data_IF_794198809323
#
_entry.id   IF_794198809323
#
_cell.length_a   1.000
_cell.length_b   1.000
_cell.length_c   1.000
_cell.angle_alpha   90.00
_cell.angle_beta   90.00
_cell.angle_gamma   90.00
#
_symmetry.space_group_name_H-M   'P 1'
#
loop_
_entity.id
_entity.type
_entity.pdbx_description
1 polymer ?
#
# COMPACT_ATOMS: atom_id res chain seq x y z
N UNK A 1 -16.13 3.83 6.10
CA UNK A 1 -16.20 3.24 7.51
C UNK A 1 -15.10 1.58 7.32
N UNK A 2 -14.13 1.52 7.87
CA UNK A 2 -13.23 0.26 8.23
C UNK A 2 -13.35 -0.43 9.16
N UNK A 3 -13.27 -1.90 8.31
CA UNK A 3 -13.11 -2.97 9.71
C UNK A 3 -11.76 -3.75 9.18
N UNK A 4 -11.75 -4.48 10.31
CA UNK A 4 -10.71 -5.37 11.34
C UNK A 4 -11.41 -6.36 11.03
N UNK A 5 -10.74 -7.56 10.58
CA UNK A 5 -11.15 -8.62 10.94
C UNK A 5 -10.26 -9.77 11.01
N UNK A 6 -10.46 -10.19 12.24
CA UNK A 6 -9.73 -11.28 12.80
C UNK A 6 -10.27 -12.85 12.36
N UNK A 7 -9.48 -14.09 12.63
CA UNK A 7 -10.20 -15.28 13.74
C UNK A 7 -9.77 -15.15 14.55
N UNK A 8 -10.41 -15.97 15.58
CA UNK A 8 -10.09 -16.87 17.12
C UNK A 8 -10.55 -18.05 16.89
N UNK A 9 -9.72 -18.99 17.24
CA UNK A 9 -9.69 -20.36 17.06
C UNK A 9 -10.28 -20.54 19.15
N UNK A 10 -11.37 -20.86 19.36
CA UNK A 10 -11.72 -21.39 20.38
C UNK A 10 -11.49 -21.84 21.56
N UNK A 11 -9.97 -22.60 21.24
CA UNK A 11 -9.16 -23.48 22.53
C UNK A 11 -8.69 -22.54 23.23
N UNK A 12 -8.51 -21.52 23.57
CA UNK A 12 -7.88 -20.79 24.90
C UNK A 12 -8.25 -19.31 25.62
N UNK A 13 -9.27 -18.99 24.96
CA UNK A 13 -9.85 -17.53 25.62
C UNK A 13 -10.72 -17.66 27.32
N UNK A 14 -9.73 -17.83 27.80
CA UNK A 14 -10.40 -18.04 29.83
C UNK A 14 -9.89 -16.71 29.57
N UNK A 15 -9.06 -15.53 29.53
CA UNK A 15 -8.62 -14.88 30.20
C UNK A 15 -9.35 -12.95 29.13
N UNK A 16 -9.65 -13.46 28.32
CA UNK A 16 -10.01 -12.32 27.47
C UNK A 16 -11.04 -11.55 27.58
N UNK A 17 -12.39 -12.27 29.01
CA UNK A 17 -13.49 -11.95 29.49
C UNK A 17 -13.78 -10.39 29.68
N UNK A 18 -12.43 -10.11 30.36
CA UNK A 18 -12.13 -8.95 31.09
C UNK A 18 -12.18 -7.26 29.70
N UNK A 19 -12.11 -7.45 28.92
CA UNK A 19 -12.05 -6.47 27.63
C UNK A 19 -13.80 -5.97 27.11
N UNK A 20 -14.51 -6.90 27.88
CA UNK A 20 -16.79 -6.68 27.16
C UNK A 20 -16.86 -5.32 27.77
N UNK A 21 -16.62 -4.19 27.40
CA UNK A 21 -17.53 -3.47 27.62
C UNK A 21 -17.86 -2.21 26.03
N UNK A 22 -19.09 -2.97 25.07
CA UNK A 22 -19.66 -2.26 24.74
C UNK A 22 -19.40 -3.50 22.93
N UNK A 23 -19.17 -4.77 23.69
CA UNK A 23 -19.15 -5.88 22.48
C UNK A 23 -21.01 -6.45 21.79
N UNK A 24 -21.12 -5.92 21.10
CA UNK A 24 -22.54 -6.79 20.74
C UNK A 24 -22.09 -8.57 20.07
N UNK A 25 -22.63 -9.36 20.66
CA UNK A 25 -22.63 -10.90 21.10
C UNK A 25 -23.53 -11.20 20.29
N UNK A 26 -23.31 -11.52 18.67
CA UNK A 26 -24.37 -11.56 17.82
C UNK A 26 -23.98 -13.03 17.44
N UNK A 27 -24.83 -14.43 17.49
CA UNK A 27 -24.66 -15.68 16.47
C UNK A 27 -22.72 -16.22 16.33
N UNK A 28 -22.23 -15.75 17.28
CA UNK A 28 -21.25 -16.86 16.57
C UNK A 28 -19.87 -15.88 16.00
N UNK A 29 -19.88 -14.29 16.10
CA UNK A 29 -18.66 -13.51 15.87
C UNK A 29 -18.89 -12.40 17.20
N UNK A 30 -18.31 -11.70 17.32
CA UNK A 30 -17.94 -10.75 18.43
C UNK A 30 -17.16 -9.40 17.46
N UNK A 31 -18.00 -7.91 18.03
CA UNK A 31 -17.94 -7.11 16.97
C UNK A 31 -17.88 -5.51 17.99
N UNK A 32 -16.98 -4.06 17.53
CA UNK A 32 -17.23 -3.62 18.50
C UNK A 32 -16.11 -2.30 17.98
N UNK A 33 -16.07 -1.19 18.40
CA UNK A 33 -15.49 -0.01 17.71
C UNK A 33 -13.73 -0.28 18.49
N UNK A 34 -13.17 0.19 17.15
CA UNK A 34 -11.60 0.53 18.01
C UNK A 34 -11.16 1.49 17.38
N UNK A 35 -9.71 2.04 17.44
CA UNK A 35 -9.47 3.60 17.32
C UNK A 35 -8.04 3.06 17.05
N UNK A 36 -7.66 3.05 16.06
CA UNK A 36 -6.01 3.02 15.64
C UNK A 36 -5.49 3.71 14.66
N UNK A 37 -4.46 4.52 15.50
CA UNK A 37 -3.85 5.58 14.61
C UNK A 37 -4.73 6.86 14.14
N UNK A 38 -5.58 7.02 15.32
CA UNK A 38 -7.38 7.47 15.07
C UNK A 38 -8.07 8.01 14.37
N UNK A 39 -7.90 6.47 13.54
CA UNK A 39 -8.90 5.78 12.79
C UNK A 39 -10.08 5.52 13.43
N UNK A 40 -11.14 6.03 13.45
CA UNK A 40 -12.33 5.20 14.18
C UNK A 40 -12.43 3.70 13.20
N UNK A 41 -12.33 2.75 13.26
CA UNK A 41 -12.49 1.29 13.26
C UNK A 41 -13.90 0.31 13.60
N UNK A 42 -14.09 -0.27 13.06
CA UNK A 42 -14.86 -1.78 13.39
C UNK A 42 -13.88 -2.77 13.66
N UNK A 43 -13.98 -3.73 14.85
CA UNK A 43 -13.42 -4.81 14.80
C UNK A 43 -14.59 -6.07 14.52
N UNK A 44 -14.20 -6.99 13.71
CA UNK A 44 -15.35 -8.08 13.97
C UNK A 44 -14.38 -9.19 14.36
N UNK A 45 -14.37 -9.86 14.93
CA UNK A 45 -13.64 -11.51 14.82
C UNK A 45 -14.55 -12.53 15.06
N UNK A 46 -14.15 -13.26 13.79
CA UNK A 46 -15.12 -14.37 13.53
C UNK A 46 -14.40 -15.83 13.89
N UNK A 47 -15.29 -16.39 15.32
CA UNK A 47 -15.18 -17.28 15.91
C UNK A 47 -15.21 -18.89 14.96
N UNK A 48 -14.17 -18.90 15.24
CA UNK A 48 -13.95 -20.34 14.32
C UNK A 48 -13.51 -22.01 15.28
N UNK A 49 -14.43 -22.94 15.10
CA UNK A 49 -13.76 -23.70 16.23
C UNK A 49 -13.42 -25.38 15.37
N UNK A 50 -12.44 -26.08 15.66
CA UNK A 50 -11.82 -27.38 15.01
C UNK A 50 -12.74 -28.14 14.73
N UNK A 51 -13.11 -28.29 13.10
CA UNK A 51 -14.50 -29.25 13.16
C UNK A 51 -15.79 -28.91 12.57
N UNK A 52 -15.77 -27.51 12.79
CA UNK A 52 -16.81 -26.29 12.52
C UNK A 52 -17.52 -26.96 11.01
N UNK A 53 -18.71 -27.53 10.64
CA UNK A 53 -19.20 -27.53 9.68
C UNK A 53 -19.06 -26.25 8.72
N UNK A 54 -18.81 -26.34 7.13
CA UNK A 54 -18.65 -24.99 6.18
C UNK A 54 -19.96 -24.27 6.04
N UNK A 55 -21.15 -24.94 6.01
CA UNK A 55 -22.59 -24.44 6.34
C UNK A 55 -22.22 -23.08 7.14
N UNK A 56 -22.10 -23.49 8.79
CA UNK A 56 -22.28 -22.67 9.74
C UNK A 56 -20.79 -21.63 9.95
N UNK A 57 -19.84 -21.56 9.30
CA UNK A 57 -19.22 -20.70 9.43
C UNK A 57 -19.46 -19.67 7.83
N UNK A 58 -19.97 -20.24 6.93
CA UNK A 58 -20.91 -19.59 5.80
C UNK A 58 -21.90 -18.19 6.54
N UNK A 59 -22.88 -19.06 7.57
CA UNK A 59 -23.72 -18.04 8.04
C UNK A 59 -23.05 -17.56 9.19
N UNK A 60 -22.31 -17.62 10.13
CA UNK A 60 -21.51 -16.83 10.75
C UNK A 60 -20.85 -15.37 9.93
N UNK A 61 -20.63 -15.55 8.65
CA UNK A 61 -19.89 -14.88 7.84
C UNK A 61 -20.97 -14.03 7.43
N UNK A 62 -22.12 -14.15 6.73
CA UNK A 62 -23.25 -13.72 6.47
C UNK A 62 -23.77 -12.57 7.29
N UNK A 63 -23.97 -13.49 8.41
CA UNK A 63 -24.64 -12.19 10.16
C UNK A 63 -23.68 -11.67 10.19
N UNK A 64 -22.10 -11.36 10.21
CA UNK A 64 -20.71 -10.73 10.05
C UNK A 64 -20.97 -9.51 8.94
N UNK A 65 -21.54 -9.92 7.85
CA UNK A 65 -21.25 -9.07 6.38
C UNK A 65 -22.55 -8.26 6.73
N UNK A 66 -23.62 -8.71 7.24
CA UNK A 66 -25.12 -8.20 7.69
C UNK A 66 -24.78 -6.89 8.51
N UNK A 67 -24.13 -7.34 9.71
CA UNK A 67 -23.66 -6.12 10.80
C UNK A 67 -22.80 -5.48 10.02
N UNK A 68 -21.99 -5.57 9.38
CA UNK A 68 -20.94 -4.77 8.70
C UNK A 68 -21.41 -3.36 7.76
N UNK A 69 -22.11 -4.48 6.64
CA UNK A 69 -23.59 -3.44 5.73
C UNK A 69 -24.37 -2.91 6.48
N UNK A 70 -24.96 -2.61 7.83
CA UNK A 70 -25.49 -1.68 8.75
C UNK A 70 -25.23 -0.82 9.34
N UNK A 71 -23.82 -0.91 9.29
CA UNK A 71 -22.47 0.23 9.83
C UNK A 71 -22.21 0.86 9.02
N UNK A 72 -22.37 0.30 7.25
CA UNK A 72 -21.83 1.61 5.59
C UNK A 72 -20.49 1.12 5.71
N UNK A 73 -20.02 -0.45 6.19
CA UNK A 73 -19.00 -0.79 6.08
C UNK A 73 -18.54 -0.48 4.35
N UNK A 74 -17.14 -0.22 3.81
CA UNK A 74 -16.70 -0.86 2.51
C UNK A 74 -15.66 -1.58 2.26
N UNK A 75 -14.79 -0.97 3.30
CA UNK A 75 -13.44 -1.70 3.05
C UNK A 75 -12.98 -2.34 4.49
N UNK A 76 -12.32 -3.45 4.41
CA UNK A 76 -12.03 -4.72 5.04
C UNK A 76 -10.33 -4.60 5.26
N UNK A 77 -9.94 -4.92 5.95
CA UNK A 77 -8.68 -5.25 6.60
C UNK A 77 -8.85 -6.76 6.88
N UNK A 78 -7.79 -7.30 6.67
CA UNK A 78 -7.51 -9.05 7.47
C UNK A 78 -6.57 -9.14 8.18
N UNK A 79 -6.65 -9.66 8.94
CA UNK A 79 -5.46 -10.23 10.07
C UNK A 79 -4.55 -11.15 9.40
N UNK A 80 -3.42 -11.24 9.35
CA UNK A 80 -2.17 -11.85 8.21
C UNK A 80 -2.38 -12.98 7.72
N UNK A 81 -2.91 -13.73 8.61
CA UNK A 81 -3.53 -15.46 8.37
C UNK A 81 -4.55 -15.52 8.64
N UNK A 82 -5.80 -14.74 7.90
CA UNK A 82 -7.16 -14.72 8.19
C UNK A 82 -7.76 -15.87 7.05
N UNK A 83 -7.85 -16.83 7.39
CA UNK A 83 -8.57 -18.36 6.68
C UNK A 83 -9.53 -18.19 5.75
N UNK A 84 -10.54 -17.16 6.05
CA UNK A 84 -11.72 -16.86 5.14
C UNK A 84 -11.92 -15.79 4.23
N UNK A 85 -11.01 -15.41 4.21
CA UNK A 85 -10.72 -13.67 3.02
C UNK A 85 -11.28 -14.14 1.98
N UNK A 86 -11.03 -14.80 1.09
CA UNK A 86 -12.25 -15.38 -0.17
C UNK A 86 -13.80 -15.57 0.17
N UNK A 87 -14.24 -15.79 1.67
CA UNK A 87 -15.54 -16.09 1.71
C UNK A 87 -16.06 -14.28 2.09
N UNK A 88 -15.54 -13.52 2.61
CA UNK A 88 -15.92 -12.22 3.09
C UNK A 88 -15.90 -11.33 1.63
N UNK A 89 -15.21 -11.43 1.25
CA UNK A 89 -14.94 -10.87 -0.04
C UNK A 89 -16.23 -10.62 -1.17
N UNK A 90 -16.30 -12.21 -1.30
CA UNK A 90 -17.82 -12.73 -1.58
C UNK A 90 -18.66 -11.92 -1.40
N UNK A 91 -19.00 -11.30 -0.51
CA UNK A 91 -20.61 -10.59 0.38
C UNK A 91 -20.48 -9.33 0.02
N UNK A 92 -19.55 -8.87 -1.07
CA UNK A 92 -19.04 -7.33 -2.00
C UNK A 92 -18.20 -6.39 -0.97
N UNK A 93 -17.48 -6.84 -0.07
CA UNK A 93 -16.71 -5.61 0.64
C UNK A 93 -15.41 -5.36 -0.27
N UNK A 94 -14.85 -4.53 -0.73
CA UNK A 94 -13.18 -4.31 -1.22
C UNK A 94 -11.99 -4.67 -0.26
N UNK A 95 -11.31 -5.03 -0.10
CA UNK A 95 -10.20 -5.04 0.54
C UNK A 95 -9.10 -3.84 0.26
N UNK A 96 -8.47 -3.52 1.59
CA UNK A 96 -7.96 -2.08 1.66
C UNK A 96 -6.32 -2.36 1.21
N UNK A 97 -5.53 -2.42 0.53
CA UNK A 97 -4.32 -2.99 0.10
C UNK A 97 -3.64 -1.46 0.63
N UNK A 98 -2.27 -1.47 0.84
CA UNK A 98 -1.40 -0.67 1.02
C UNK A 98 -1.03 0.47 -0.04
N UNK A 99 -1.42 0.89 -1.01
CA UNK A 99 -1.23 1.39 -2.14
C UNK A 99 -1.44 3.16 -1.84
N UNK A 100 -2.07 3.53 -1.21
CA UNK A 100 -1.99 5.03 -0.46
C UNK A 100 -0.79 5.10 -0.16
N UNK A 101 -0.23 4.02 1.22
CA UNK A 101 1.08 4.19 1.85
C UNK A 101 2.40 4.12 0.51
N UNK A 102 2.05 3.51 -0.44
CA UNK A 102 3.16 3.37 -1.65
C UNK A 102 3.03 4.60 -2.59
N UNK A 103 2.32 5.30 -2.21
CA UNK A 103 2.03 6.27 -3.48
C UNK A 103 2.45 7.94 -2.30
N UNK A 104 2.36 7.65 -1.45
CA UNK A 104 2.51 8.83 0.05
C UNK A 104 3.85 8.73 -0.31
N UNK A 105 4.63 7.41 0.07
CA UNK A 105 6.33 7.41 0.17
C UNK A 105 6.92 6.93 -1.23
N UNK A 106 6.52 6.84 -2.38
CA UNK A 106 7.30 6.82 -3.36
C UNK A 106 8.45 7.58 -3.70
N UNK A 107 8.53 8.97 -3.62
CA UNK A 107 9.57 9.46 -3.54
C UNK A 107 10.46 9.60 -2.60
N UNK A 108 10.15 9.50 -1.53
CA UNK A 108 11.22 9.24 -0.03
C UNK A 108 12.10 7.93 -0.26
N UNK A 109 10.94 6.59 -1.14
CA UNK A 109 11.80 5.29 -1.18
C UNK A 109 12.52 5.55 -2.39
N UNK A 110 12.53 6.58 -3.37
CA UNK A 110 13.34 6.23 -4.89
C UNK A 110 14.43 7.02 -4.05
N UNK A 111 14.29 7.87 -3.16
CA UNK A 111 15.40 8.48 -3.09
C UNK A 111 16.81 7.67 -2.09
N UNK A 112 16.17 6.61 -1.76
CA UNK A 112 17.31 5.49 -1.21
C UNK A 112 17.88 4.69 -2.21
N UNK A 113 17.97 5.39 -3.28
CA UNK A 113 18.63 5.05 -4.53
C UNK A 113 19.27 5.82 -5.61
N UNK A 114 19.90 6.80 -4.99
CA UNK A 114 20.74 7.59 -5.96
C UNK A 114 22.06 6.93 -6.40
N UNK A 115 22.12 6.88 -7.61
CA UNK A 115 23.14 6.45 -7.89
C UNK A 115 23.91 7.00 -8.80
N UNK A 116 25.12 6.68 -9.44
CA UNK A 116 26.20 7.98 -9.46
C UNK A 116 25.88 9.30 -10.88
N UNK A 117 24.77 8.43 -11.69
CA UNK A 117 24.03 9.27 -12.46
C UNK A 117 23.22 10.42 -11.94
N UNK A 118 23.01 10.03 -10.85
CA UNK A 118 21.30 10.67 -10.17
C UNK A 118 20.80 11.66 -11.27
N UNK A 119 19.79 10.13 -11.57
CA UNK A 119 18.90 10.23 -12.78
C UNK A 119 17.57 9.17 -11.91
N UNK A 120 16.74 9.52 -12.02
CA UNK A 120 15.20 9.08 -11.87
C UNK A 120 14.34 9.16 -12.92
N UNK A 121 13.49 7.66 -13.33
CA UNK A 121 12.58 7.89 -13.96
C UNK A 121 11.54 7.91 -13.15
N UNK A 122 10.23 8.32 -14.02
CA UNK A 122 9.15 7.98 -13.78
C UNK A 122 8.30 7.86 -14.24
N UNK A 123 7.07 7.36 -14.22
CA UNK A 123 6.19 6.71 -15.67
C UNK A 123 4.98 6.73 -14.53
N UNK A 124 3.98 7.17 -15.51
CA UNK A 124 2.86 7.49 -15.00
C UNK A 124 1.56 7.47 -16.26
N UNK A 125 0.21 7.05 -15.96
CA UNK A 125 -0.99 7.36 -16.86
C UNK A 125 -1.29 8.82 -16.94
N UNK A 126 -1.22 9.11 -15.51
CA UNK A 126 -1.49 10.64 -16.09
C UNK A 126 -1.00 11.86 -14.40
N UNK A 127 -1.28 12.72 -14.64
CA UNK A 127 -0.34 13.58 -13.37
C UNK A 127 -1.52 13.64 -12.06
N UNK A 128 -1.22 12.67 -11.46
CA UNK A 128 -1.69 12.97 -10.11
C UNK A 128 -1.35 14.02 -9.20
N UNK A 129 -2.00 14.02 -8.10
CA UNK A 129 -1.70 14.91 -7.44
C UNK A 129 -0.83 13.63 -6.08
N UNK A 130 -0.41 12.89 -6.66
CA UNK A 130 0.68 11.39 -5.94
C UNK A 130 1.81 11.83 -6.51
N UNK A 131 0.98 11.72 -8.05
CA UNK A 131 2.65 11.35 -9.20
C UNK A 131 3.27 13.48 -8.90
N UNK A 132 2.53 14.56 -8.54
CA UNK A 132 3.62 15.65 -8.51
C UNK A 132 3.79 15.43 -7.56
N UNK A 133 3.38 14.69 -6.36
CA UNK A 133 4.48 15.33 -4.72
C UNK A 133 5.34 14.15 -4.91
N UNK A 134 5.45 12.95 -5.96
CA UNK A 134 6.62 12.45 -6.09
C UNK A 134 7.59 12.77 -7.17
N UNK A 135 7.49 13.80 -8.14
CA UNK A 135 7.89 14.37 -9.26
C UNK A 135 8.88 15.68 -8.14
N UNK A 136 8.28 16.07 -7.31
CA UNK A 136 8.93 17.29 -6.27
C UNK A 136 9.90 16.51 -5.82
N UNK A 137 9.36 15.67 -4.66
CA UNK A 137 10.54 14.93 -3.89
C UNK A 137 11.98 14.28 -4.86
N UNK A 138 11.57 13.66 -5.93
CA UNK A 138 12.65 13.17 -6.85
C UNK A 138 13.50 14.46 -7.22
N UNK A 139 12.82 15.61 -7.58
CA UNK A 139 13.44 16.62 -8.00
C UNK A 139 14.44 17.19 -6.85
N UNK A 140 14.26 16.78 -5.42
CA UNK A 140 15.49 17.34 -4.36
C UNK A 140 16.12 16.61 -4.34
N UNK A 141 16.20 14.70 -4.74
CA UNK A 141 17.05 13.92 -4.37
C UNK A 141 18.26 13.54 -6.02
N UNK A 142 17.54 14.29 -6.92
CA UNK A 142 18.06 13.65 -8.45
C UNK A 142 18.27 15.08 -9.09
N UNK A 143 19.72 14.91 -9.92
CA UNK A 143 19.67 15.67 -11.11
C UNK A 143 19.12 15.85 -12.65
N UNK A 144 18.59 14.84 -12.89
CA UNK A 144 18.09 14.27 -13.90
C UNK A 144 16.74 14.10 -13.77
N UNK A 145 15.75 14.09 -14.49
CA UNK A 145 14.58 13.59 -14.46
C UNK A 145 13.94 13.21 -15.58
N UNK A 146 13.31 11.70 -15.57
CA UNK A 146 13.01 11.21 -16.71
C UNK A 146 11.39 10.92 -16.89
N UNK A 147 10.75 11.71 -17.78
CA UNK A 147 8.90 11.56 -17.05
C UNK A 147 8.29 10.91 -18.50
N UNK A 148 7.50 9.61 -18.38
CA UNK A 148 6.74 9.37 -19.14
C UNK A 148 5.50 9.36 -18.84
N UNK A 149 4.82 10.12 -19.79
CA UNK A 149 2.75 10.53 -18.82
C UNK A 149 1.96 9.77 -20.39
N UNK A 150 0.81 10.04 -20.10
CA UNK A 150 0.33 9.75 -21.50
C UNK A 150 -0.51 10.94 -21.49
N UNK A 151 -0.77 11.57 -20.68
CA UNK A 151 -2.00 12.85 -20.85
C UNK A 151 -1.22 14.19 -20.27
N UNK A 152 0.06 14.44 -19.65
CA UNK A 152 0.12 15.60 -19.38
C UNK A 152 0.91 16.42 -20.50
N UNK A 153 0.74 17.59 -20.15
CA UNK A 153 0.95 18.70 -20.89
C UNK A 153 2.52 19.20 -20.59
N UNK A 154 3.31 19.71 -21.88
CA UNK A 154 4.59 20.28 -21.71
C UNK A 154 4.65 21.68 -20.29
N UNK A 155 3.51 22.44 -19.76
CA UNK A 155 3.33 23.52 -19.28
C UNK A 155 3.62 23.12 -17.63
N UNK A 156 3.47 21.76 -17.29
CA UNK A 156 3.51 21.74 -16.20
C UNK A 156 4.55 20.98 -15.48
N UNK A 157 5.44 20.58 -16.76
CA UNK A 157 7.35 20.34 -16.64
C UNK A 157 8.22 21.51 -16.98
N UNK A 158 7.33 22.33 -17.80
CA UNK A 158 8.11 24.04 -17.50
C UNK A 158 8.07 24.43 -16.69
N UNK A 159 6.84 24.60 -15.89
CA UNK A 159 6.78 24.92 -14.28
C UNK A 159 7.83 24.20 -13.11
N UNK A 160 7.82 23.01 -13.29
CA UNK A 160 8.73 22.51 -12.58
C UNK A 160 10.12 22.69 -13.10
N UNK A 161 10.77 22.60 -13.86
CA UNK A 161 12.18 22.97 -14.51
C UNK A 161 12.29 24.70 -13.84
N UNK A 162 11.56 25.29 -13.79
CA UNK A 162 11.35 26.56 -13.63
C UNK A 162 11.89 26.84 -12.07
N UNK A 163 11.19 25.72 -11.12
CA UNK A 163 11.35 26.03 -9.59
C UNK A 163 11.84 25.16 -9.10
N UNK A 164 12.74 24.24 -9.69
CA UNK A 164 13.62 23.57 -9.00
C UNK A 164 15.06 23.52 -9.56
N UNK A 165 15.31 23.92 -10.87
CA UNK A 165 16.07 24.02 -11.45
C UNK A 165 16.63 22.74 -11.98
N UNK A 166 15.89 21.28 -11.98
CA UNK A 166 16.23 20.16 -12.62
C UNK A 166 15.91 19.85 -14.08
N UNK A 167 17.09 19.46 -14.51
CA UNK A 167 16.46 18.96 -16.03
C UNK A 167 15.72 17.34 -16.09
N UNK A 168 14.65 18.11 -16.93
CA UNK A 168 13.19 16.94 -17.04
C UNK A 168 13.61 16.86 -18.48
N UNK A 169 13.21 15.79 -18.71
CA UNK A 169 12.97 14.70 -20.09
C UNK A 169 11.99 13.94 -20.12
N UNK A 170 10.98 14.52 -21.23
CA UNK A 170 10.00 13.98 -21.33
C UNK A 170 10.22 12.35 -22.24
N UNK A 171 9.19 11.56 -22.34
CA UNK A 171 9.31 10.69 -23.02
C UNK A 171 10.92 10.09 -23.40
N UNK A 172 11.51 9.66 -22.35
CA UNK A 172 12.86 9.64 -22.88
C UNK A 172 12.80 8.11 -23.58
N UNK A 173 13.97 8.16 -24.59
CA UNK A 173 14.35 7.25 -25.36
C UNK A 173 15.18 6.23 -24.53
N UNK A 174 15.28 4.76 -25.17
CA UNK A 174 15.79 3.60 -24.04
C UNK A 174 17.06 3.85 -23.54
N UNK A 175 17.95 5.25 -24.79
CA UNK A 175 19.27 5.06 -24.12
C UNK A 175 19.08 6.27 -23.64
N UNK A 176 18.54 6.63 -23.15
CA UNK A 176 18.68 7.82 -22.38
C UNK A 176 17.60 7.13 -20.55
N UNK A 177 16.76 6.32 -20.73
CA UNK A 177 16.16 5.52 -19.99
C UNK A 177 17.53 4.53 -19.40
N UNK A 178 18.32 4.20 -19.87
CA UNK A 178 19.94 3.47 -19.93
C UNK A 178 20.90 3.51 -18.42
N UNK A 179 20.26 5.20 -18.40
CA UNK A 179 20.96 5.84 -17.30
C UNK A 179 20.08 5.88 -15.65
N UNK A 180 19.13 5.68 -16.06
CA UNK A 180 18.02 5.37 -14.37
C UNK A 180 18.86 4.25 -13.18
N UNK A 181 19.39 5.07 -12.37
CA UNK A 181 19.10 4.52 -11.20
C UNK A 181 18.04 3.89 -10.59
N UNK A 182 16.68 4.82 -10.89
CA UNK A 182 15.61 4.86 -10.30
C UNK A 182 14.41 5.02 -11.25
N UNK A 183 13.77 3.87 -11.05
CA UNK A 183 12.53 3.96 -11.86
C UNK A 183 11.31 3.69 -11.09
N UNK A 184 10.41 4.87 -10.64
CA UNK A 184 8.87 4.55 -10.09
C UNK A 184 7.79 4.77 -11.29
N UNK A 185 6.77 3.98 -10.75
CA UNK A 185 5.64 3.45 -11.78
C UNK A 185 4.54 3.42 -11.03
N UNK A 186 3.85 3.83 -11.76
CA UNK A 186 2.46 4.25 -11.28
C UNK A 186 1.36 3.30 -12.35
N UNK A 187 1.55 2.47 -12.02
CA UNK A 187 0.56 1.78 -12.72
C UNK A 187 0.95 0.85 -13.92
N UNK A 188 0.46 -0.49 -14.86
CA UNK A 188 0.49 -1.15 -15.43
C UNK A 188 1.10 0.00 -17.10
N UNK A 189 2.26 -0.76 -18.09
CA UNK A 189 3.08 0.24 -18.83
C UNK A 189 2.29 -0.88 -20.08
N UNK A 190 1.79 0.26 -21.05
CA UNK A 190 0.69 -0.72 -22.22
C UNK A 190 2.15 -0.56 -23.73
N UNK A 191 3.21 -0.57 -23.19
CA UNK A 191 4.67 -0.55 -23.98
C UNK A 191 5.79 -1.10 -23.26
N UNK A 192 6.40 -2.39 -23.39
CA UNK A 192 7.41 -2.69 -22.69
C UNK A 192 8.23 -1.41 -22.53
N UNK A 193 8.90 -1.38 -21.17
CA UNK A 193 10.01 -1.15 -20.46
C UNK A 193 10.79 -1.57 -20.10
N UNK A 194 12.26 -1.24 -20.44
CA UNK A 194 13.33 -2.31 -20.29
C UNK A 194 14.15 -1.04 -19.04
N UNK A 195 14.25 -1.46 -18.29
CA UNK A 195 15.59 -0.84 -17.08
C UNK A 195 16.65 -1.50 -17.05
N UNK A 196 17.64 -0.71 -17.17
CA UNK A 196 19.48 -1.34 -17.14
C UNK A 196 19.25 -1.64 -15.66
N UNK A 197 20.23 -3.23 -15.88
CA UNK A 197 19.93 -3.84 -14.66
C UNK A 197 20.32 -3.32 -13.29
N UNK A 198 21.07 -2.32 -13.35
CA UNK A 198 21.46 -1.59 -11.63
C UNK A 198 20.27 -0.98 -11.50
N UNK A 199 19.21 -0.42 -12.49
CA UNK A 199 18.30 0.45 -11.88
C UNK A 199 17.57 -0.06 -11.11
N UNK A 200 16.74 0.41 -9.67
CA UNK A 200 15.96 0.05 -9.04
C UNK A 200 14.43 0.17 -9.38
N UNK A 201 13.32 -0.73 -9.74
CA UNK A 201 12.34 -0.26 -10.24
C UNK A 201 11.41 -0.75 -9.16
N UNK A 202 10.49 0.82 -8.63
CA UNK A 202 9.32 1.05 -7.59
C UNK A 202 8.08 0.76 -8.36
N UNK A 203 7.23 -0.16 -8.02
CA UNK A 203 6.03 -0.23 -8.50
C UNK A 203 5.50 0.72 -7.56
N UNK A 204 3.90 1.29 -8.07
CA UNK A 204 3.14 2.03 -7.04
C UNK A 204 2.21 1.76 -6.95
N UNK A 205 1.56 0.33 -6.39
CA UNK A 205 0.13 0.07 -6.69
C UNK A 205 0.02 -1.23 -7.35
N UNK A 206 -0.74 -2.13 -7.54
CA UNK A 206 -1.11 -3.49 -7.43
C UNK A 206 -0.91 -3.24 -9.42
N UNK A 207 0.00 -4.61 -10.03
CA UNK A 207 0.00 -4.84 -11.41
C UNK A 207 1.24 -3.25 -11.91
N UNK A 208 1.86 -2.35 -11.07
CA UNK A 208 2.31 -1.64 -11.55
C UNK A 208 3.78 -1.89 -12.42
N UNK A 209 3.99 -2.88 -11.88
CA UNK A 209 5.41 -3.54 -13.00
C UNK A 209 4.83 -4.56 -14.27
N UNK A 210 4.10 -4.69 -14.20
CA UNK A 210 3.33 -5.49 -15.29
C UNK A 210 3.65 -4.22 -16.79
N UNK A 211 4.52 -5.14 -17.42
CA UNK A 211 4.86 -4.56 -18.67
C UNK A 211 6.09 -3.77 -18.71
N UNK A 212 6.77 -4.04 -17.20
CA UNK A 212 8.50 -3.67 -17.19
C UNK A 212 9.24 -4.72 -17.00
N UNK A 213 10.44 -4.35 -17.54
CA UNK A 213 11.76 -5.49 -17.26
C UNK A 213 12.45 -4.78 -16.79
N UNK A 214 12.63 -5.65 -15.63
CA UNK A 214 13.93 -5.07 -14.43
C UNK A 214 14.84 -5.70 -14.02
N UNK A 215 16.18 -5.34 -13.82
CA UNK A 215 16.81 -6.29 -13.07
C UNK A 215 16.62 -6.76 -11.34
N UNK A 216 15.97 -5.27 -10.78
CA UNK A 216 15.91 -5.61 -8.95
C UNK A 216 14.67 -4.22 -9.05
N UNK A 217 13.48 -5.12 -7.86
CA UNK A 217 12.73 -4.10 -7.84
C UNK A 217 12.41 -4.12 -6.52
N UNK A 218 11.76 -3.15 -5.46
CA UNK A 218 11.55 -2.81 -4.38
C UNK A 218 10.20 -3.84 -4.14
N UNK A 219 10.13 -4.78 -3.04
CA UNK A 219 9.36 -5.79 -2.97
C UNK A 219 8.77 -5.59 -1.39
N UNK A 220 9.37 -5.37 -0.24
CA UNK A 220 8.96 -5.15 1.09
C UNK A 220 9.68 -3.68 1.41
N UNK A 221 8.97 -3.38 2.24
CA UNK A 221 8.88 -1.75 3.34
C UNK A 221 9.46 -2.11 5.07
N UNK A 222 10.13 -1.99 5.45
CA UNK A 222 9.86 -2.00 7.20
C UNK A 222 10.00 -0.87 7.34
N UNK A 223 8.36 -0.16 7.95
CA UNK A 223 8.23 1.28 8.05
C UNK A 223 8.13 1.12 9.96
N UNK A 224 8.38 2.02 10.31
CA UNK A 224 7.86 2.55 11.82
C UNK A 224 7.19 4.08 11.88
N UNK A 225 6.40 4.26 12.82
CA UNK A 225 6.47 5.69 13.19
C UNK A 225 7.54 6.46 14.12
N UNK A 226 7.28 7.95 13.95
CA UNK A 226 8.11 8.77 14.69
C UNK A 226 7.87 8.99 16.33
N UNK A 227 6.97 8.44 16.11
CA UNK A 227 6.09 9.15 17.44
C UNK A 227 5.67 7.21 18.33
N UNK A 228 4.98 7.64 19.51
CA UNK A 228 4.72 6.80 20.12
C UNK A 228 3.05 5.69 19.79
N UNK A 229 2.93 6.40 18.71
CA UNK A 229 1.87 5.52 18.12
C UNK A 229 1.93 4.31 17.50
N UNK A 230 2.83 3.49 17.80
CA UNK A 230 3.41 2.54 17.69
C UNK A 230 3.16 1.18 18.38
N UNK A 231 2.56 1.94 19.39
CA UNK A 231 2.28 1.22 20.40
C UNK A 231 1.24 0.37 20.66
N UNK A 232 0.32 1.49 19.54
CA UNK A 232 -1.29 1.32 19.66
C UNK A 232 -1.76 0.61 18.64
N UNK A 233 -0.62 -0.07 17.38
CA UNK A 233 -0.82 -0.84 16.64
C UNK A 233 -1.54 -2.06 16.86
N UNK A 234 -2.92 -2.46 16.30
CA UNK A 234 -3.15 -4.23 16.36
C UNK A 234 -2.67 -5.41 15.72
N UNK A 235 -2.03 -5.56 17.22
CA UNK A 235 -1.05 -7.28 17.01
C UNK A 235 -2.05 -8.05 15.49
N UNK A 236 -1.28 -8.72 14.46
CA UNK A 236 -1.51 -9.72 13.62
C UNK A 236 -2.07 -9.05 12.75
N UNK A 237 -2.08 -7.50 12.34
CA UNK A 237 -2.60 -6.84 10.84
C UNK A 237 -1.24 -6.60 10.37
N UNK A 238 -1.35 -5.79 8.89
CA UNK A 238 -0.65 -5.92 7.87
C UNK A 238 -0.21 -3.86 8.07
N UNK A 239 0.71 -4.00 8.77
CA UNK A 239 1.32 -2.59 9.13
C UNK A 239 0.85 -1.40 8.08
N UNK A 240 1.35 -1.75 7.05
CA UNK A 240 1.42 -0.95 5.11
C UNK A 240 -0.04 -0.79 5.14
N UNK A 241 -0.98 -1.48 5.60
CA UNK A 241 -2.21 -1.45 5.16
C UNK A 241 -2.74 -0.50 6.91
N UNK A 242 -2.47 -0.70 7.42
CA UNK A 242 -2.97 0.57 8.53
C UNK A 242 -2.73 1.64 8.45
N UNK A 243 -1.45 1.91 8.16
CA UNK A 243 -1.11 3.13 7.80
C UNK A 243 -1.31 3.71 6.36
N UNK A 244 -1.67 3.13 5.61
CA UNK A 244 -2.72 3.37 4.18
C UNK A 244 -4.03 4.15 4.77
N UNK A 245 -4.42 3.20 5.52
CA UNK A 245 -6.14 3.72 6.10
C UNK A 245 -5.76 5.14 6.80
N UNK A 246 -5.21 4.97 7.92
CA UNK A 246 -4.85 6.47 8.41
C UNK A 246 -4.20 7.92 7.60
N UNK A 247 -3.35 6.95 6.34
CA UNK A 247 -3.15 8.26 5.59
C UNK A 247 -4.49 8.41 4.55
N UNK A 248 -5.27 7.78 4.43
CA UNK A 248 -6.72 8.39 4.00
C UNK A 248 -7.61 8.89 4.33
N UNK A 249 -7.08 8.75 5.79
CA UNK A 249 -8.15 9.01 7.12
C UNK A 249 -7.29 10.70 7.58
N UNK A 250 -6.24 11.14 6.79
CA UNK A 250 -5.67 12.07 6.85
C UNK A 250 -5.34 12.14 8.80
N UNK A 251 -5.63 11.34 9.43
CA UNK A 251 -4.95 11.17 10.88
C UNK A 251 -3.42 10.61 10.87
N UNK A 252 -2.88 10.28 9.83
CA UNK A 252 -1.45 10.25 9.80
C UNK A 252 -0.89 10.74 8.46
N UNK A 253 0.24 11.38 8.24
CA UNK A 253 0.79 12.15 7.39
C UNK A 253 2.26 11.73 7.19
N UNK A 254 2.50 11.65 6.05
CA UNK A 254 3.93 10.86 5.32
C UNK A 254 4.68 11.11 6.26
N UNK A 255 5.19 12.52 6.47
CA UNK A 255 6.44 12.78 7.35
C UNK A 255 6.70 12.52 8.82
N UNK A 256 5.40 11.32 9.32
CA UNK A 256 5.13 10.66 10.51
C UNK A 256 5.38 9.07 10.61
N UNK A 257 5.79 8.96 9.14
CA UNK A 257 6.38 7.32 9.19
C UNK A 257 8.34 7.43 8.48
N UNK A 258 8.47 6.96 9.00
CA UNK A 258 9.78 6.17 8.93
C UNK A 258 9.99 5.20 7.91
N UNK A 259 10.64 5.09 7.02
CA UNK A 259 11.87 3.87 5.75
C UNK A 259 12.54 3.87 6.84
N UNK A 260 12.45 2.26 7.68
CA UNK A 260 13.92 1.87 8.38
C UNK A 260 14.41 0.97 7.24
N UNK A 261 13.83 0.17 6.44
CA UNK A 261 14.57 -1.17 5.61
C UNK A 261 13.89 -1.05 4.12
N UNK A 262 14.78 -1.24 3.10
CA UNK A 262 13.63 -1.68 1.71
C UNK A 262 14.53 -2.91 0.83
N UNK A 263 13.80 -3.91 1.27
CA UNK A 263 14.14 -5.16 0.41
C UNK A 263 14.23 -5.05 -1.31
N UNK A 264 14.91 -5.55 -1.37
CA UNK A 264 14.58 -6.03 -3.76
C UNK A 264 14.58 -7.05 -3.45
N UNK A 265 13.53 -7.50 -4.30
CA UNK A 265 13.71 -8.58 -5.31
C UNK A 265 14.53 -8.68 -6.62
N UNK A 266 15.20 -9.77 -7.02
CA UNK A 266 15.54 -9.85 -8.14
C UNK A 266 14.25 -10.02 -9.50
N UNK A 267 14.58 -9.32 -10.50
CA UNK A 267 13.34 -9.57 -11.33
C UNK A 267 13.31 -10.75 -12.50
N UNK A 268 12.09 -10.87 -13.27
CA UNK A 268 12.46 -11.57 -13.99
C UNK A 268 13.44 -12.23 -15.10
N UNK A 269 14.24 -12.87 -14.60
CA UNK A 269 15.15 -13.40 -15.66
C UNK A 269 14.89 -13.39 -16.97
N UNK A 270 15.25 -12.58 -18.10
CA UNK A 270 15.32 -12.75 -19.54
C UNK A 270 16.52 -14.18 -19.84
N UNK A 271 15.59 -15.41 -19.92
CA UNK A 271 16.25 -16.20 -20.96
C UNK A 271 16.30 -15.66 -22.38
N UNK A 272 18.49 -15.38 -21.87
CA UNK A 272 18.89 -15.45 -23.19
C UNK A 272 18.34 -16.52 -24.56
#
# INVERSE_FOLDING_TARGET
MICLIGAEETARAGWWRRLRRAAAHDKGFSAGDEVVLGVRMLRAVIESSPGMKPEALRKRIKNAAEWMRARRVRQVIFAKNFPYRALVLREGFDEMDGGALWEALAGRIAARFGGDSHCAALFAGRLTMAVLRTLTELCASFKYLMVTTETGSGREFDALRRRTGVSVIEQPTDRQLSRADVAVIFGPQKRLVVLPPECVALGVGAGALEGVLFGRAVSELTLGLTDERESELPSGFPRDVLFSAALNAGTLQPEDIVIQDVRLTAGPRRDS
#
